data_IF_316624278687
#
_entry.id   IF_316624278687
#
_cell.length_a   1.000
_cell.length_b   1.000
_cell.length_c   1.000
_cell.angle_alpha   90.00
_cell.angle_beta   90.00
_cell.angle_gamma   90.00
#
_symmetry.space_group_name_H-M   'P 1'
#
loop_
_entity.id
_entity.type
_entity.pdbx_description
1 polymer ?
#
# COMPACT_ATOMS: atom_id res chain seq x y z
N UNK A 1 -67.94 35.95 1.35
CA UNK A 1 -68.08 35.12 0.40
C UNK A 1 -66.24 34.43 0.49
N UNK A 2 -65.76 35.74 0.51
CA UNK A 2 -64.32 35.42 0.12
C UNK A 2 -63.22 35.45 1.28
N UNK A 3 -63.80 35.80 2.49
CA UNK A 3 -62.80 35.18 4.15
C UNK A 3 -62.99 33.84 3.65
N UNK A 4 -64.32 33.10 3.95
CA UNK A 4 -64.65 31.47 4.15
C UNK A 4 -63.27 30.61 3.29
N UNK A 5 -63.17 31.24 1.79
CA UNK A 5 -62.43 30.75 0.98
C UNK A 5 -60.77 30.88 1.11
N UNK A 6 -60.49 32.09 1.82
CA UNK A 6 -59.32 32.28 2.18
C UNK A 6 -59.00 31.31 3.39
N UNK A 7 -60.18 30.94 4.16
CA UNK A 7 -59.81 29.86 5.65
C UNK A 7 -59.45 28.34 5.13
N UNK A 8 -60.05 28.53 4.33
CA UNK A 8 -59.80 27.43 3.70
C UNK A 8 -58.68 26.71 2.81
N UNK A 9 -57.95 27.50 2.34
CA UNK A 9 -56.74 27.62 1.39
C UNK A 9 -55.62 27.81 2.39
N UNK A 10 -56.05 28.69 3.29
CA UNK A 10 -54.88 28.23 4.83
C UNK A 10 -54.95 27.49 5.11
N UNK A 11 -56.32 26.51 5.57
CA UNK A 11 -56.41 24.93 6.22
C UNK A 11 -55.47 24.25 5.43
N UNK A 12 -55.83 24.33 4.17
CA UNK A 12 -54.87 23.16 3.27
C UNK A 12 -53.48 23.77 3.09
N UNK A 13 -53.33 24.63 3.27
CA UNK A 13 -51.83 24.85 3.35
C UNK A 13 -50.81 24.74 4.83
N UNK A 14 -51.83 24.46 5.91
CA UNK A 14 -51.36 24.12 7.12
C UNK A 14 -51.25 22.54 7.21
N UNK A 15 -52.22 21.55 6.14
CA UNK A 15 -52.21 20.64 6.44
C UNK A 15 -51.48 19.74 5.60
N UNK A 16 -50.57 20.59 3.98
CA UNK A 16 -49.55 20.00 3.38
C UNK A 16 -47.97 20.26 4.06
N UNK A 17 -48.30 21.27 4.87
CA UNK A 17 -47.03 22.02 5.72
C UNK A 17 -46.52 20.83 6.86
N UNK A 18 -47.90 20.30 7.19
CA UNK A 18 -47.52 19.38 8.44
C UNK A 18 -47.33 17.58 8.23
N UNK A 19 -47.25 17.17 6.56
CA UNK A 19 -46.51 16.26 5.78
C UNK A 19 -45.18 15.93 6.68
N UNK A 20 -44.92 15.14 7.28
CA UNK A 20 -43.63 14.13 7.45
C UNK A 20 -43.00 14.16 6.35
N UNK A 21 -41.72 14.59 6.38
CA UNK A 21 -40.43 14.14 4.76
C UNK A 21 -40.52 12.81 4.99
N UNK A 22 -41.02 11.70 3.87
CA UNK A 22 -40.79 10.29 3.64
C UNK A 22 -39.44 10.06 3.77
N UNK A 23 -39.27 9.28 4.74
CA UNK A 23 -37.49 8.81 4.81
C UNK A 23 -36.89 8.34 3.71
N UNK A 24 -38.00 7.55 2.89
CA UNK A 24 -37.51 7.07 1.30
C UNK A 24 -36.92 7.88 0.65
N UNK A 25 -37.49 9.25 0.47
CA UNK A 25 -36.92 10.68 -0.28
C UNK A 25 -35.11 10.90 0.01
N UNK A 26 -35.20 10.44 1.25
CA UNK A 26 -33.74 10.64 1.93
C UNK A 26 -32.00 9.74 1.54
N UNK A 27 -32.87 8.31 0.62
CA UNK A 27 -32.23 7.36 0.28
C UNK A 27 -31.04 8.07 -1.22
N UNK A 28 -29.88 7.93 -0.82
CA UNK A 28 -28.70 8.51 -2.01
C UNK A 28 -28.82 6.99 -2.89
N UNK A 29 -28.15 7.93 -4.31
CA UNK A 29 -27.47 6.85 -5.81
C UNK A 29 -27.47 5.31 -5.19
N UNK A 30 -26.83 5.31 -3.81
CA UNK A 30 -26.11 3.93 -3.54
C UNK A 30 -27.12 3.34 -2.73
N UNK A 31 -28.47 3.33 -2.40
CA UNK A 31 -29.39 2.64 -1.51
C UNK A 31 -29.09 3.20 -0.58
N UNK A 32 -29.08 3.97 0.68
CA UNK A 32 -28.52 4.30 1.69
C UNK A 32 -28.71 6.02 2.31
N UNK A 33 -29.39 6.08 3.47
CA UNK A 33 -29.03 6.64 4.24
C UNK A 33 -28.30 7.65 4.88
N UNK A 34 -27.48 8.73 4.64
CA UNK A 34 -26.52 9.10 5.25
C UNK A 34 -26.85 10.24 6.60
N UNK A 35 -26.59 9.49 7.47
CA UNK A 35 -27.30 10.37 8.62
C UNK A 35 -26.73 11.25 9.35
N UNK A 36 -26.99 12.31 9.87
CA UNK A 36 -26.70 13.39 10.60
C UNK A 36 -27.18 13.51 12.16
N UNK A 37 -26.68 13.93 13.44
CA UNK A 37 -27.09 13.67 14.83
C UNK A 37 -28.72 14.26 14.91
N UNK A 38 -29.18 15.41 13.82
CA UNK A 38 -30.39 15.58 13.81
C UNK A 38 -31.44 14.49 13.19
N UNK A 39 -30.93 13.54 12.14
CA UNK A 39 -31.31 12.99 11.56
C UNK A 39 -31.76 11.65 11.81
N UNK A 40 -31.06 11.19 12.69
CA UNK A 40 -30.48 9.94 13.32
C UNK A 40 -31.45 9.20 13.91
N UNK A 41 -32.14 10.35 15.14
CA UNK A 41 -33.24 10.36 15.65
C UNK A 41 -34.86 10.20 15.14
N UNK A 42 -34.81 10.82 13.53
CA UNK A 42 -35.74 11.05 12.77
C UNK A 42 -35.89 9.42 12.21
N UNK A 43 -34.64 8.97 11.61
CA UNK A 43 -35.13 7.81 10.77
C UNK A 43 -35.32 6.63 11.69
N UNK A 44 -34.42 6.71 13.22
CA UNK A 44 -34.78 5.56 14.37
C UNK A 44 -35.78 5.55 15.08
N UNK A 45 -35.95 6.59 15.29
CA UNK A 45 -37.04 7.01 16.99
C UNK A 45 -38.30 7.28 16.45
N UNK A 46 -38.80 6.20 16.11
CA UNK A 46 -40.12 6.17 15.32
C UNK A 46 -41.07 4.91 15.34
N UNK A 47 -41.99 4.53 15.53
CA UNK A 47 -43.03 3.45 15.62
C UNK A 47 -43.06 3.62 14.01
N UNK A 48 -41.52 2.91 13.18
CA UNK A 48 -41.82 2.33 12.20
C UNK A 48 -42.02 0.89 11.18
N UNK A 49 -42.67 0.56 9.79
CA UNK A 49 -43.27 -0.73 10.00
C UNK A 49 -41.91 -1.20 8.64
N UNK A 50 -40.84 -0.46 9.10
CA UNK A 50 -39.44 -1.11 8.38
C UNK A 50 -38.56 -1.34 9.08
N UNK A 51 -37.78 -2.25 8.67
CA UNK A 51 -36.63 -2.92 9.48
C UNK A 51 -35.54 -1.67 9.22
N UNK A 52 -34.60 -1.07 9.60
CA UNK A 52 -33.55 -0.20 9.73
C UNK A 52 -31.93 -1.00 9.93
N UNK A 53 -31.10 -1.51 8.98
CA UNK A 53 -29.80 -1.68 9.38
C UNK A 53 -29.16 -0.98 9.42
N UNK A 54 -28.45 -0.25 10.35
CA UNK A 54 -27.63 0.45 10.72
C UNK A 54 -25.87 0.42 10.55
N UNK A 55 -25.13 1.06 9.35
CA UNK A 55 -23.39 0.82 10.01
C UNK A 55 -23.06 2.24 10.37
N UNK A 56 -22.82 2.16 11.85
CA UNK A 56 -21.94 2.85 12.62
C UNK A 56 -20.32 2.70 12.13
N UNK A 57 -19.92 3.77 11.84
CA UNK A 57 -18.14 3.53 11.18
C UNK A 57 -17.81 5.29 11.83
N UNK A 58 -16.12 5.03 11.09
CA UNK A 58 -15.49 6.19 11.41
C UNK A 58 -14.63 6.16 10.15
N UNK A 59 -14.98 6.56 8.86
CA UNK A 59 -14.20 6.77 7.43
C UNK A 59 -13.26 8.00 8.08
N UNK A 60 -13.62 8.61 8.42
CA UNK A 60 -12.63 10.49 8.52
C UNK A 60 -12.39 10.91 10.41
N UNK A 61 -10.96 10.85 10.00
CA UNK A 61 -10.43 11.91 11.60
C UNK A 61 -10.67 10.49 12.79
N UNK A 62 -10.37 9.40 12.48
CA UNK A 62 -9.60 8.26 13.21
C UNK A 62 -9.37 7.22 12.71
N UNK A 63 -7.98 6.95 12.79
CA UNK A 63 -7.44 5.92 12.11
C UNK A 63 -7.84 4.30 12.09
N UNK A 64 -9.27 4.06 11.31
CA UNK A 64 -9.76 2.51 11.36
C UNK A 64 -9.72 1.98 10.39
N UNK A 65 -8.14 1.47 10.54
CA UNK A 65 -8.11 0.15 9.37
C UNK A 65 -9.42 -0.84 8.45
N UNK A 66 -10.28 -1.43 9.72
CA UNK A 66 -11.39 -2.26 9.81
C UNK A 66 -12.24 -1.16 9.34
N UNK A 67 -12.65 0.40 9.61
CA UNK A 67 -13.91 0.34 9.13
C UNK A 67 -13.43 1.11 7.55
N UNK A 68 -12.22 0.96 6.78
CA UNK A 68 -12.29 1.62 6.00
C UNK A 68 -12.79 0.35 4.84
N UNK A 69 -12.49 -0.74 5.36
CA UNK A 69 -12.25 -2.19 4.55
C UNK A 69 -13.98 -2.59 4.45
N UNK A 70 -14.84 -2.03 5.53
CA UNK A 70 -16.15 -2.29 5.50
C UNK A 70 -17.19 -1.25 5.12
N UNK A 71 -16.57 0.20 5.06
CA UNK A 71 -17.65 0.91 4.32
C UNK A 71 -17.66 0.45 3.09
N UNK A 72 -16.89 0.46 1.91
CA UNK A 72 -17.26 0.35 0.68
C UNK A 72 -18.77 -1.44 0.56
N UNK A 73 -18.27 -2.56 1.46
CA UNK A 73 -18.69 -4.05 1.39
C UNK A 73 -20.27 -3.25 1.48
N UNK A 74 -20.44 -2.67 2.46
CA UNK A 74 -21.71 -2.10 3.49
C UNK A 74 -22.50 -1.21 2.04
N UNK A 75 -21.81 -0.47 1.20
CA UNK A 75 -22.24 0.75 0.02
C UNK A 75 -22.69 -0.28 -0.77
N UNK A 76 -22.14 -1.58 -0.95
CA UNK A 76 -22.43 -2.69 -2.31
C UNK A 76 -23.22 -3.52 -1.72
N UNK A 77 -23.69 -3.63 -0.41
CA UNK A 77 -24.76 -4.21 -0.09
C UNK A 77 -26.09 -3.24 -0.29
N UNK A 78 -26.15 -2.35 -0.03
CA UNK A 78 -27.06 -1.27 -0.21
C UNK A 78 -27.70 -0.93 -0.97
N UNK A 79 -26.60 -0.89 -2.40
CA UNK A 79 -26.82 -0.91 -3.58
C UNK A 79 -27.02 -1.93 -4.81
N UNK A 80 -26.31 -3.21 -3.91
CA UNK A 80 -27.54 -4.26 -4.65
C UNK A 80 -28.72 -4.48 -3.91
N UNK A 81 -29.12 -4.50 -2.93
CA UNK A 81 -30.35 -4.46 -2.44
C UNK A 81 -31.78 -3.54 -3.00
N UNK A 82 -30.72 -2.38 -3.47
CA UNK A 82 -31.77 -1.27 -4.31
C UNK A 82 -31.98 -1.67 -5.73
N UNK A 83 -31.22 -2.42 -6.16
CA UNK A 83 -30.65 -3.13 -7.51
C UNK A 83 -31.69 -4.77 -7.69
N UNK A 84 -31.64 -5.02 -6.62
CA UNK A 84 -32.61 -6.03 -6.48
C UNK A 84 -34.09 -6.13 -6.39
N UNK A 85 -34.29 -5.25 -5.50
CA UNK A 85 -35.70 -4.72 -5.17
C UNK A 85 -36.05 -3.44 -5.25
N UNK A 86 -36.16 -2.63 -6.39
CA UNK A 86 -36.75 -1.57 -6.06
C UNK A 86 -37.54 -0.90 -5.72
N UNK A 87 -38.59 -1.39 -5.17
CA UNK A 87 -39.85 -0.94 -4.95
C UNK A 87 -40.17 -1.33 -3.21
N UNK A 88 -38.76 -1.64 -3.11
CA UNK A 88 -38.99 -2.31 -1.26
C UNK A 88 -38.85 -1.31 -0.49
N UNK A 89 -39.88 -1.37 0.29
CA UNK A 89 -40.05 -0.35 2.01
C UNK A 89 -39.99 -0.66 3.26
N UNK A 90 -39.73 -2.01 3.05
CA UNK A 90 -39.42 -2.80 4.09
C UNK A 90 -38.27 -2.77 4.86
N UNK A 91 -36.73 -2.61 3.84
CA UNK A 91 -35.64 -2.19 4.33
C UNK A 91 -34.97 -0.69 4.24
N UNK A 92 -34.45 -0.66 5.49
CA UNK A 92 -33.77 0.77 5.23
C UNK A 92 -32.31 0.56 5.41
N UNK A 93 -31.37 1.18 4.33
CA UNK A 93 -29.94 0.74 4.99
C UNK A 93 -29.28 2.22 6.07
N UNK A 94 -28.83 2.26 6.41
CA UNK A 94 -28.45 4.36 7.37
C UNK A 94 -27.10 3.40 7.56
N UNK A 95 -26.16 4.64 6.88
CA UNK A 95 -24.91 5.00 7.31
C UNK A 95 -24.89 5.78 8.37
N UNK A 96 -23.99 5.71 9.55
CA UNK A 96 -23.46 6.79 10.53
C UNK A 96 -22.08 6.98 10.51
N UNK A 97 -21.71 7.99 9.83
CA UNK A 97 -20.10 8.28 10.20
C UNK A 97 -19.99 9.13 11.84
N UNK A 98 -18.92 8.67 12.79
CA UNK A 98 -18.73 8.97 14.18
C UNK A 98 -18.52 11.20 13.55
N UNK A 99 -17.66 11.72 12.64
CA UNK A 99 -17.29 12.83 12.24
C UNK A 99 -19.20 13.44 12.74
N UNK A 100 -19.71 13.23 11.81
CA UNK A 100 -21.59 13.88 11.46
C UNK A 100 -22.19 13.66 12.77
N UNK A 101 -22.05 12.48 13.30
CA UNK A 101 -22.86 11.81 14.37
C UNK A 101 -22.11 11.98 15.78
N UNK A 102 -21.67 13.01 16.43
CA UNK A 102 -20.60 12.64 17.48
C UNK A 102 -21.52 12.65 18.77
N UNK A 103 -22.61 13.72 18.56
CA UNK A 103 -23.51 13.81 19.64
C UNK A 103 -24.56 12.40 19.50
N UNK A 104 -24.93 11.25 19.01
CA UNK A 104 -25.64 10.40 18.58
C UNK A 104 -24.84 8.97 19.02
N UNK A 105 -23.41 9.15 19.41
CA UNK A 105 -22.38 8.41 19.25
C UNK A 105 -22.28 7.99 20.88
N UNK A 106 -22.08 9.87 21.51
CA UNK A 106 -22.18 9.89 22.63
C UNK A 106 -23.19 8.92 23.47
N UNK A 107 -24.42 9.97 22.88
CA UNK A 107 -25.48 9.87 23.77
C UNK A 107 -26.12 7.79 23.94
N UNK A 108 -25.78 6.98 23.01
CA UNK A 108 -25.84 6.04 22.47
C UNK A 108 -25.15 4.94 23.52
N UNK A 109 -24.15 5.49 24.01
CA UNK A 109 -22.67 5.15 24.27
C UNK A 109 -21.80 3.76 23.67
N UNK A 110 -21.49 4.43 22.35
CA UNK A 110 -20.85 3.36 21.62
C UNK A 110 -19.63 3.32 21.57
N UNK A 111 -19.26 1.72 21.92
CA UNK A 111 -17.89 1.60 22.62
C UNK A 111 -17.08 1.14 21.40
N UNK A 112 -17.29 0.97 20.24
CA UNK A 112 -16.66 -0.23 19.10
C UNK A 112 -17.11 0.47 18.49
N UNK A 113 -16.21 0.42 17.09
CA UNK A 113 -16.57 0.71 15.88
C UNK A 113 -15.44 -0.18 14.87
N UNK A 114 -16.31 -0.65 13.88
CA UNK A 114 -17.66 -0.52 13.28
C UNK A 114 -18.36 -1.15 13.70
N UNK A 115 -19.67 -1.18 13.95
CA UNK A 115 -20.84 -1.61 14.77
C UNK A 115 -22.14 -1.93 13.62
N UNK A 116 -22.30 -2.91 13.82
CA UNK A 116 -23.65 -3.23 12.93
C UNK A 116 -25.26 -3.66 13.57
N UNK A 117 -26.16 -2.39 13.36
CA UNK A 117 -27.21 -2.18 13.99
C UNK A 117 -28.21 -3.22 13.65
N UNK A 118 -29.05 -3.74 14.00
CA UNK A 118 -30.09 -3.77 13.03
C UNK A 118 -31.86 -3.53 14.52
N UNK A 119 -32.02 -2.56 13.78
CA UNK A 119 -34.03 -2.30 14.24
C UNK A 119 -34.83 -3.35 13.59
N UNK A 120 -35.72 -3.79 14.36
CA UNK A 120 -37.02 -4.46 13.97
C UNK A 120 -38.07 -3.00 13.81
N UNK A 121 -39.30 -3.81 13.19
CA UNK A 121 -40.45 -2.75 12.98
C UNK A 121 -40.96 -2.83 14.79
N UNK A 122 -41.49 -1.21 14.92
CA UNK A 122 -41.95 -1.53 16.48
C UNK A 122 -41.11 -0.84 17.34
N UNK A 123 -39.80 -1.52 16.91
CA UNK A 123 -38.69 -1.59 18.22
C UNK A 123 -37.83 -0.02 18.29
N UNK A 124 -37.24 0.55 19.37
CA UNK A 124 -36.64 1.15 18.97
C UNK A 124 -35.13 0.75 19.79
N UNK A 125 -35.28 -0.35 20.21
CA UNK A 125 -33.78 -1.06 20.99
C UNK A 125 -32.70 -1.89 19.91
N UNK A 126 -31.81 -1.63 19.56
CA UNK A 126 -30.98 -2.14 18.65
C UNK A 126 -30.55 -3.75 18.52
N UNK A 127 -30.53 -4.48 17.89
CA UNK A 127 -29.73 -5.74 17.57
C UNK A 127 -28.51 -5.56 17.42
N UNK A 128 -27.42 -5.68 17.70
CA UNK A 128 -26.17 -5.86 17.75
C UNK A 128 -25.49 -7.29 16.39
N UNK A 129 -25.10 -6.62 15.24
CA UNK A 129 -24.98 -7.83 14.83
C UNK A 129 -23.65 -8.33 14.97
N UNK A 130 -23.16 -9.30 15.52
CA UNK A 130 -21.37 -9.82 15.63
C UNK A 130 -21.48 -10.35 14.75
N UNK A 131 -20.80 -9.81 13.61
CA UNK A 131 -19.55 -10.66 12.73
C UNK A 131 -17.87 -10.78 13.23
N UNK A 132 -18.14 -12.02 12.43
CA UNK A 132 -16.82 -12.57 13.43
C UNK A 132 -15.80 -13.21 11.89
N UNK A 133 -15.24 -11.91 12.00
CA UNK A 133 -14.13 -11.81 11.86
C UNK A 133 -14.16 -11.63 9.56
N UNK A 134 -15.29 -12.09 9.01
CA UNK A 134 -15.51 -11.84 7.58
C UNK A 134 -16.57 -10.76 7.44
N UNK A 135 -16.30 -9.31 6.81
CA UNK A 135 -16.87 -8.54 6.64
C UNK A 135 -17.17 -7.83 5.22
N UNK A 136 -16.89 -9.63 4.08
CA UNK A 136 -17.67 -8.81 2.85
C UNK A 136 -19.36 -8.82 2.88
N UNK A 137 -19.43 -8.36 2.21
CA UNK A 137 -20.83 -7.98 1.35
C UNK A 137 -21.72 -8.81 0.96
N UNK A 138 -21.56 -10.04 0.75
CA UNK A 138 -21.99 -11.41 0.63
C UNK A 138 -21.94 -12.00 2.27
N UNK A 139 -21.66 -11.98 3.00
CA UNK A 139 -21.45 -12.44 4.74
C UNK A 139 -22.48 -11.65 5.27
N UNK A 140 -22.22 -10.39 5.21
CA UNK A 140 -23.44 -9.55 5.59
C UNK A 140 -24.86 -9.64 5.18
N UNK A 141 -24.94 -9.76 3.48
CA UNK A 141 -26.12 -9.87 3.32
C UNK A 141 -26.41 -11.53 3.96
N UNK A 142 -25.91 -12.55 4.27
CA UNK A 142 -26.59 -13.65 4.85
C UNK A 142 -27.20 -13.67 6.31
N UNK A 143 -26.18 -12.53 7.24
CA UNK A 143 -25.95 -12.42 8.40
C UNK A 143 -27.46 -11.57 8.58
N UNK A 144 -27.76 -10.55 7.44
CA UNK A 144 -28.67 -10.01 7.65
C UNK A 144 -30.42 -10.45 7.31
N UNK A 145 -29.99 -11.23 6.33
CA UNK A 145 -30.85 -12.35 5.60
C UNK A 145 -31.71 -13.09 6.70
N UNK A 146 -30.75 -14.17 7.85
CA UNK A 146 -31.23 -14.44 9.01
C UNK A 146 -32.27 -13.85 9.96
N UNK A 147 -32.50 -12.56 9.90
CA UNK A 147 -32.82 -11.37 10.55
C UNK A 147 -34.37 -11.07 9.41
N UNK A 148 -33.97 -10.46 8.53
CA UNK A 148 -35.28 -10.01 7.71
C UNK A 148 -36.12 -11.26 7.15
N UNK A 149 -35.67 -12.30 6.82
CA UNK A 149 -36.09 -13.42 6.14
C UNK A 149 -35.71 -13.06 4.63
N UNK A 150 -35.15 -12.43 4.22
CA UNK A 150 -34.50 -11.84 2.58
C UNK A 150 -33.22 -12.21 2.46
N UNK A 151 -32.87 -12.81 1.70
CA UNK A 151 -31.42 -12.82 0.98
C UNK A 151 -31.22 -11.64 -0.09
N UNK A 152 -29.75 -11.04 -0.34
CA UNK A 152 -29.81 -10.24 -0.62
C UNK A 152 -28.56 -10.72 -2.06
N UNK A 153 -29.40 -10.49 -3.11
CA UNK A 153 -27.83 -11.07 -3.99
C UNK A 153 -27.05 -10.09 -4.20
N UNK A 154 -25.58 -10.14 -4.32
CA UNK A 154 -24.61 -8.81 -3.89
C UNK A 154 -24.20 -8.92 -5.96
N UNK A 155 -24.81 -7.68 -6.23
CA UNK A 155 -23.45 -7.28 -7.01
C UNK A 155 -22.42 -6.00 -7.20
N UNK A 156 -20.96 -6.70 -7.25
CA UNK A 156 -20.28 -5.68 -7.32
C UNK A 156 -19.89 -4.82 -8.59
N UNK A 157 -19.25 -3.69 -8.61
CA UNK A 157 -19.22 -3.35 -9.59
C UNK A 157 -17.46 -3.54 -10.10
N UNK A 158 -17.45 -3.83 -11.61
CA UNK A 158 -16.51 -4.31 -11.85
C UNK A 158 -15.53 -2.86 -12.47
N UNK A 159 -14.57 -2.59 -12.51
CA UNK A 159 -13.81 -1.86 -12.21
C UNK A 159 -12.38 -1.95 -13.74
N UNK A 160 -13.36 -1.23 -14.44
CA UNK A 160 -12.27 -1.46 -16.09
C UNK A 160 -11.66 -0.30 -15.76
N UNK A 161 -11.14 0.09 -14.87
CA UNK A 161 -10.11 1.43 -14.89
C UNK A 161 -9.02 0.48 -14.90
N UNK A 162 -8.89 -1.08 -13.92
CA UNK A 162 -7.52 -1.32 -13.56
C UNK A 162 -7.30 -2.48 -14.95
N UNK A 163 -8.02 -2.62 -15.53
CA UNK A 163 -7.95 -3.54 -16.50
C UNK A 163 -7.33 -2.62 -18.08
N UNK A 164 -8.10 -1.52 -18.14
CA UNK A 164 -7.78 -0.38 -19.40
C UNK A 164 -6.08 -0.01 -19.07
N UNK A 165 -5.65 0.32 -17.37
CA UNK A 165 -4.73 0.28 -17.15
C UNK A 165 -3.27 -0.61 -17.15
N UNK A 166 -3.61 -2.03 -16.92
CA UNK A 166 -2.94 -2.91 -17.59
C UNK A 166 -2.59 -3.37 -19.30
N UNK A 167 -3.93 -2.82 -19.92
CA UNK A 167 -3.90 -3.06 -21.55
C UNK A 167 -2.83 -2.15 -21.64
N UNK A 168 -3.23 -0.75 -21.28
CA UNK A 168 -2.62 0.44 -21.88
C UNK A 168 -0.86 0.02 -21.78
N UNK A 169 -0.69 -0.29 -20.27
CA UNK A 169 0.91 -0.52 -19.74
C UNK A 169 1.50 -1.74 -20.96
N UNK A 170 0.52 -2.46 -21.43
CA UNK A 170 1.02 -3.85 -21.68
C UNK A 170 1.55 -2.93 -23.71
N UNK A 171 0.76 -2.59 -23.82
CA UNK A 171 0.65 -1.54 -24.83
C UNK A 171 1.88 -0.87 -25.11
N UNK A 172 2.07 -0.31 -24.24
CA UNK A 172 3.57 0.49 -24.09
C UNK A 172 4.58 -0.06 -24.17
N UNK A 173 4.86 -1.12 -23.50
CA UNK A 173 6.14 -2.09 -23.27
C UNK A 173 6.34 -2.78 -24.56
N UNK A 174 4.86 -3.01 -25.06
CA UNK A 174 5.14 -3.61 -26.80
C UNK A 174 5.70 -2.84 -27.61
N UNK A 175 5.32 -1.69 -27.65
CA UNK A 175 5.44 -0.36 -28.33
C UNK A 175 6.78 0.08 -28.07
N UNK A 176 7.46 0.10 -27.36
CA UNK A 176 8.74 0.41 -26.75
C UNK A 176 9.91 -1.26 -27.35
N UNK A 177 9.43 -1.77 -26.84
CA UNK A 177 10.62 -3.41 -27.23
C UNK A 177 10.63 -3.24 -28.46
N UNK A 178 9.70 -3.03 -29.65
CA UNK A 178 9.10 -2.90 -30.75
C UNK A 178 9.90 -1.72 -31.24
N UNK A 179 9.73 -0.98 -30.74
CA UNK A 179 11.09 0.33 -31.60
C UNK A 179 12.14 0.11 -31.46
N UNK A 180 12.53 -0.01 -30.44
CA UNK A 180 13.88 -0.50 -29.81
C UNK A 180 14.28 -1.42 -30.14
N UNK A 181 13.44 -2.56 -30.69
CA UNK A 181 14.10 -3.66 -31.38
C UNK A 181 15.91 -4.08 -31.86
N UNK A 182 16.12 -3.23 -32.73
CA UNK A 182 17.38 -2.81 -32.98
C UNK A 182 18.46 -2.84 -32.19
N UNK A 183 18.04 -2.06 -31.46
CA UNK A 183 19.05 -1.44 -30.21
C UNK A 183 19.56 -2.33 -29.14
N UNK A 184 17.66 -3.35 -28.25
CA UNK A 184 17.93 -4.06 -27.85
C UNK A 184 18.57 -5.65 -27.96
N UNK A 185 18.64 -5.81 -29.29
CA UNK A 185 19.13 -6.82 -30.24
C UNK A 185 20.54 -6.81 -30.30
N UNK A 186 21.46 -5.47 -30.07
CA UNK A 186 22.91 -5.33 -30.10
C UNK A 186 23.31 -4.82 -28.56
N UNK A 187 22.44 -4.92 -27.74
CA UNK A 187 22.69 -4.45 -26.46
C UNK A 187 22.71 -6.50 -25.98
N UNK A 188 21.43 -7.33 -26.33
CA UNK A 188 21.47 -8.45 -25.87
C UNK A 188 22.68 -9.55 -26.61
N UNK A 189 23.15 -8.91 -27.74
CA UNK A 189 24.30 -9.93 -28.37
C UNK A 189 25.90 -9.08 -27.85
N UNK A 190 25.70 -7.81 -27.33
CA UNK A 190 27.17 -7.54 -27.63
C UNK A 190 27.86 -8.72 -26.39
N UNK A 191 28.79 -9.56 -26.27
CA UNK A 191 29.88 -10.05 -25.58
C UNK A 191 30.71 -9.17 -24.47
N UNK A 192 30.43 -7.94 -24.97
CA UNK A 192 31.18 -7.19 -23.81
C UNK A 192 30.40 -6.52 -22.58
N UNK A 193 28.65 -6.36 -22.90
CA UNK A 193 28.04 -6.17 -21.73
C UNK A 193 28.31 -7.33 -21.21
N UNK A 194 27.77 -8.57 -21.38
CA UNK A 194 27.73 -9.64 -20.44
C UNK A 194 29.17 -10.26 -19.93
N UNK A 195 30.10 -9.77 -20.85
CA UNK A 195 31.25 -10.10 -19.31
C UNK A 195 31.34 -8.97 -18.09
N UNK A 196 31.17 -7.30 -19.03
CA UNK A 196 31.12 -6.33 -17.95
C UNK A 196 30.41 -6.57 -16.45
N UNK A 197 28.41 -7.83 -16.96
CA UNK A 197 27.39 -7.77 -15.96
C UNK A 197 28.20 -8.74 -15.27
N UNK A 198 28.68 -10.04 -15.53
CA UNK A 198 29.20 -10.92 -15.13
C UNK A 198 30.27 -10.77 -13.93
N UNK A 199 31.11 -10.23 -14.84
CA UNK A 199 32.38 -9.28 -13.48
C UNK A 199 31.89 -8.59 -12.43
N UNK A 200 30.97 -7.37 -12.50
CA UNK A 200 30.24 -7.01 -11.60
C UNK A 200 29.15 -7.85 -10.51
N UNK A 201 28.53 -8.88 -11.10
CA UNK A 201 28.22 -9.67 -10.20
C UNK A 201 28.85 -10.69 -9.64
N UNK A 202 30.12 -11.12 -9.95
CA UNK A 202 31.28 -12.02 -8.95
C UNK A 202 31.34 -11.07 -7.73
N UNK A 203 31.94 -9.76 -8.34
CA UNK A 203 32.55 -8.99 -7.39
C UNK A 203 31.90 -8.46 -6.33
N UNK A 204 29.95 -8.53 -6.86
CA UNK A 204 29.30 -8.18 -5.55
C UNK A 204 28.73 -9.45 -4.63
N UNK A 205 29.10 -10.58 -5.76
CA UNK A 205 28.58 -11.83 -4.69
C UNK A 205 29.73 -12.01 -4.21
N UNK A 206 30.87 -11.62 -4.42
CA UNK A 206 31.90 -11.77 -3.21
C UNK A 206 32.57 -11.44 -2.37
N UNK A 207 31.96 -9.89 -2.34
CA UNK A 207 32.07 -9.19 -1.35
C UNK A 207 31.60 -9.18 -0.43
N UNK A 208 30.36 -9.97 0.07
CA UNK A 208 29.52 -10.08 1.01
C UNK A 208 28.09 -9.28 1.40
N UNK A 209 27.48 -8.75 -0.06
CA UNK A 209 26.23 -8.13 -0.25
C UNK A 209 25.09 -8.77 0.33
N UNK A 210 25.32 -10.54 -0.17
CA UNK A 210 24.28 -11.48 0.92
C UNK A 210 24.38 -11.21 2.45
N UNK A 211 25.68 -11.49 2.59
CA UNK A 211 25.43 -11.25 4.37
C UNK A 211 24.68 -10.13 4.81
N UNK A 212 24.86 -9.24 4.46
CA UNK A 212 24.78 -7.68 4.82
C UNK A 212 22.68 -7.61 4.61
N UNK A 213 22.24 -8.63 3.49
CA UNK A 213 21.08 -8.46 3.25
C UNK A 213 20.31 -9.22 3.89
N UNK A 214 20.66 -10.55 4.34
CA UNK A 214 19.92 -11.53 5.15
C UNK A 214 20.18 -11.05 6.72
N UNK A 215 21.20 -10.71 7.36
CA UNK A 215 20.97 -10.19 8.82
C UNK A 215 20.63 -8.81 8.83
N UNK A 216 20.23 -7.98 8.13
CA UNK A 216 19.74 -6.55 8.08
C UNK A 216 20.74 -5.72 8.67
N UNK A 217 22.20 -5.85 8.44
CA UNK A 217 23.72 -5.42 9.22
C UNK A 217 23.09 -3.85 8.65
N UNK A 218 23.92 -2.79 9.74
CA UNK A 218 23.81 -1.42 9.69
C UNK A 218 24.83 -0.83 8.72
N UNK A 219 24.55 0.11 7.96
CA UNK A 219 25.50 0.86 6.93
C UNK A 219 26.57 1.12 7.89
N UNK A 220 26.64 1.82 8.75
CA UNK A 220 27.33 2.23 9.69
C UNK A 220 27.43 2.25 11.04
N UNK A 221 28.13 2.38 11.69
CA UNK A 221 27.71 2.44 13.58
C UNK A 221 28.20 4.00 14.02
N UNK A 222 27.68 4.47 15.06
CA UNK A 222 28.31 5.32 15.98
C UNK A 222 29.09 5.25 16.76
N UNK A 223 30.32 5.37 17.18
CA UNK A 223 30.77 5.21 18.71
C UNK A 223 30.60 5.60 19.57
N UNK A 224 30.70 5.52 20.64
CA UNK A 224 30.20 6.00 21.82
C UNK A 224 30.85 7.42 22.13
N UNK A 225 32.39 7.74 21.49
CA UNK A 225 33.10 9.36 21.18
C UNK A 225 32.33 9.57 20.37
N UNK A 226 31.05 9.54 19.71
CA UNK A 226 30.68 10.18 18.28
C UNK A 226 30.92 10.18 16.85
N UNK A 227 32.00 9.66 17.00
CA UNK A 227 33.20 8.97 15.79
C UNK A 227 32.46 7.48 14.72
N UNK A 228 32.23 8.20 13.19
CA UNK A 228 31.49 7.00 13.06
C UNK A 228 32.60 6.16 11.99
N UNK A 229 32.40 4.80 12.87
CA UNK A 229 33.01 3.41 12.65
C UNK A 229 32.46 2.75 11.12
N UNK A 230 33.16 2.45 10.03
CA UNK A 230 32.38 1.69 8.82
C UNK A 230 33.01 0.22 8.36
N UNK A 231 33.56 -0.17 9.39
CA UNK A 231 34.33 -1.37 9.46
C UNK A 231 33.71 -2.20 10.81
N UNK A 232 33.32 -3.42 10.71
CA UNK A 232 32.62 -3.98 12.04
C UNK A 232 33.61 -4.47 12.64
N UNK A 233 34.01 -4.33 14.24
CA UNK A 233 34.92 -4.99 14.68
C UNK A 233 34.50 -6.79 14.50
N UNK A 234 36.08 -7.32 14.66
CA UNK A 234 35.88 -8.74 14.17
C UNK A 234 35.82 -9.33 12.87
N UNK A 235 35.77 -10.77 12.51
CA UNK A 235 35.49 -11.28 11.55
C UNK A 235 34.72 -11.55 10.89
N UNK A 236 33.55 -11.99 11.93
CA UNK A 236 31.96 -12.99 12.19
C UNK A 236 30.86 -11.66 11.57
N UNK A 237 31.48 -10.36 11.72
CA UNK A 237 30.28 -9.20 11.85
C UNK A 237 31.14 -8.30 10.40
N UNK A 238 30.05 -7.78 9.57
CA UNK A 238 30.43 -6.91 8.50
C UNK A 238 29.42 -5.82 8.66
N UNK A 239 30.17 -4.14 7.78
CA UNK A 239 28.89 -3.93 7.70
C UNK A 239 28.28 -3.09 6.26
N UNK A 240 27.31 -2.34 6.24
CA UNK A 240 27.03 -1.92 4.40
C UNK A 240 28.30 -1.39 3.85
N UNK A 241 28.88 -0.34 4.49
CA UNK A 241 29.62 0.56 3.73
C UNK A 241 31.00 -0.30 3.94
N UNK A 242 31.14 -1.33 4.52
CA UNK A 242 32.47 -2.16 4.63
C UNK A 242 32.40 -3.21 3.30
N UNK A 243 31.49 -3.81 2.67
CA UNK A 243 30.88 -4.54 1.63
C UNK A 243 31.27 -3.52 0.27
N UNK A 244 30.59 -2.15 0.32
CA UNK A 244 31.08 -1.83 -1.00
C UNK A 244 32.38 -1.05 -1.09
N UNK A 245 33.38 -1.11 -0.31
CA UNK A 245 34.97 -0.58 -0.07
C UNK A 245 35.47 -1.92 -0.71
N UNK A 246 35.49 -2.80 0.14
CA UNK A 246 36.00 -4.20 -0.59
C UNK A 246 35.19 -4.21 -1.89
N UNK A 247 33.91 -4.60 -2.64
CA UNK A 247 33.88 -4.60 -3.97
C UNK A 247 34.50 -3.57 -4.70
N UNK A 248 34.59 -1.86 -4.40
CA UNK A 248 35.47 -1.42 -5.44
C UNK A 248 37.11 -1.66 -5.53
N UNK A 249 37.44 -2.05 -4.36
CA UNK A 249 38.56 -2.87 -4.53
C UNK A 249 39.58 -4.09 -4.79
N UNK A 250 38.18 -4.87 -5.18
CA UNK A 250 37.96 -5.85 -5.95
C UNK A 250 37.79 -5.15 -7.52
N UNK A 251 36.95 -4.28 -7.91
CA UNK A 251 36.66 -4.20 -8.79
C UNK A 251 37.90 -3.38 -9.62
N UNK A 252 38.84 -2.20 -8.78
CA UNK A 252 39.64 -1.68 -9.88
C UNK A 252 41.22 -3.08 -9.64
N UNK A 253 41.54 -3.49 -8.77
CA UNK A 253 42.23 -4.87 -8.85
C UNK A 253 42.18 -6.15 -10.00
N UNK A 254 40.72 -6.15 -9.96
CA UNK A 254 40.25 -6.79 -11.42
C UNK A 254 40.44 -5.73 -12.87
N UNK A 255 40.22 -5.14 -12.25
CA UNK A 255 40.70 -3.83 -14.57
C UNK A 255 41.78 -3.81 -14.08
N UNK A 256 42.74 -3.47 -13.41
CA UNK A 256 44.20 -3.58 -13.33
C UNK A 256 44.67 -4.74 -14.13
N UNK A 257 44.26 -6.39 -13.56
CA UNK A 257 44.53 -7.33 -14.27
C UNK A 257 44.42 -7.47 -15.60
N UNK A 258 43.20 -6.93 -16.11
CA UNK A 258 42.32 -7.00 -17.43
C UNK A 258 43.14 -6.00 -17.99
N UNK A 259 43.46 -5.26 -17.80
CA UNK A 259 44.40 -3.79 -18.61
C UNK A 259 45.59 -4.00 -18.86
N UNK A 260 46.52 -4.98 -18.10
CA UNK A 260 47.28 -4.88 -18.20
C UNK A 260 47.87 -6.75 -18.95
N UNK A 261 46.60 -7.46 -18.77
CA UNK A 261 46.24 -8.11 -20.25
C UNK A 261 46.08 -8.19 -21.31
N UNK A 262 45.07 -7.60 -21.53
CA UNK A 262 44.40 -7.05 -22.68
C UNK A 262 44.77 -5.73 -23.25
N UNK A 263 45.15 -4.89 -22.63
CA UNK A 263 45.11 -3.63 -23.30
C UNK A 263 46.80 -2.76 -23.35
N UNK A 264 47.41 -3.54 -22.42
CA UNK A 264 49.06 -3.26 -22.15
C UNK A 264 49.89 -3.93 -24.07
N UNK A 265 49.19 -4.39 -24.54
CA UNK A 265 49.81 -5.48 -25.83
C UNK A 265 49.45 -4.30 -26.74
N UNK A 266 48.24 -3.37 -26.80
CA UNK A 266 47.49 -3.11 -27.89
C UNK A 266 48.18 -1.42 -27.87
N UNK A 267 48.78 -1.10 -26.88
CA UNK A 267 49.61 0.15 -27.08
C UNK A 267 50.72 0.82 -28.16
N UNK A 268 50.56 1.32 -28.70
CA UNK A 268 51.74 1.19 -29.68
C UNK A 268 52.98 2.35 -29.50
N UNK A 269 54.30 1.97 -29.12
CA UNK A 269 55.53 2.37 -29.01
C UNK A 269 55.89 1.97 -27.66
N UNK A 270 57.16 1.82 -27.54
CA UNK A 270 57.95 1.42 -26.53
C UNK A 270 57.70 1.77 -25.08
N UNK A 271 58.08 2.93 -25.01
CA UNK A 271 58.17 3.91 -23.91
C UNK A 271 56.70 3.96 -23.25
N UNK A 272 55.69 4.16 -24.15
CA UNK A 272 54.40 4.36 -23.48
C UNK A 272 54.06 3.45 -22.84
N UNK A 273 54.39 1.82 -24.17
CA UNK A 273 54.03 0.77 -23.49
C UNK A 273 54.20 0.45 -21.82
N UNK A 274 55.76 0.60 -22.39
CA UNK A 274 56.39 0.37 -20.23
C UNK A 274 55.61 1.32 -19.56
N UNK A 275 55.49 2.58 -19.60
CA UNK A 275 54.97 3.70 -18.48
C UNK A 275 53.66 2.99 -18.11
N UNK A 276 52.65 2.32 -19.09
CA UNK A 276 51.54 1.69 -18.86
C UNK A 276 51.68 0.96 -18.05
N UNK A 277 52.62 -0.41 -17.96
CA UNK A 277 52.60 -1.79 -17.84
C UNK A 277 52.89 -0.99 -16.05
N UNK A 278 54.42 -0.52 -15.76
CA UNK A 278 54.51 0.22 -14.35
C UNK A 278 53.56 0.94 -13.78
N UNK A 279 52.69 1.62 -14.43
CA UNK A 279 51.67 2.26 -13.79
C UNK A 279 50.76 1.15 -13.13
N UNK A 280 50.41 0.35 -13.67
CA UNK A 280 49.25 -0.35 -13.72
C UNK A 280 49.36 -1.58 -12.65
N UNK A 281 51.03 -1.98 -12.47
CA UNK A 281 51.69 -2.64 -11.72
C UNK A 281 51.88 -2.19 -10.54
N UNK A 282 52.02 -1.02 -10.19
CA UNK A 282 52.41 0.23 -9.11
C UNK A 282 50.85 -0.11 -8.51
N UNK A 283 49.61 0.25 -9.54
CA UNK A 283 48.25 0.46 -8.77
C UNK A 283 48.22 -0.88 -8.40
N UNK A 284 47.87 -2.16 -8.70
CA UNK A 284 48.36 -3.34 -8.16
C UNK A 284 48.59 -3.74 -7.55
N UNK A 285 50.03 -3.83 -6.40
CA UNK A 285 50.75 -3.74 -5.87
C UNK A 285 50.52 -2.74 -4.52
N UNK A 286 49.71 -1.43 -5.00
CA UNK A 286 49.56 -0.55 -3.92
C UNK A 286 47.79 -0.94 -2.97
N UNK A 287 47.23 -1.18 -4.27
CA UNK A 287 45.60 -1.63 -3.88
C UNK A 287 45.52 -3.01 -3.28
N UNK A 288 47.18 -3.94 -3.67
CA UNK A 288 46.94 -5.45 -2.54
C UNK A 288 47.13 -5.10 -1.15
N UNK A 289 48.35 -4.25 -1.30
CA UNK A 289 48.59 -3.52 0.08
C UNK A 289 47.78 -3.15 1.04
N UNK A 290 46.87 -2.18 0.00
CA UNK A 290 45.61 -1.81 1.38
C UNK A 290 44.69 -2.70 1.40
N UNK A 291 44.50 -3.95 0.26
CA UNK A 291 43.43 -4.97 0.92
C UNK A 291 44.12 -5.55 2.12
N UNK A 292 45.53 -5.84 1.99
CA UNK A 292 45.97 -6.94 2.80
C UNK A 292 46.07 -6.41 4.46
N UNK A 293 46.02 -4.69 4.43
CA UNK A 293 45.71 -3.54 5.18
C UNK A 293 44.48 -3.69 6.10
N UNK A 294 43.56 -3.87 5.02
CA UNK A 294 42.17 -3.86 6.12
C UNK A 294 42.03 -5.46 6.72
N UNK A 295 42.05 -6.41 6.13
CA UNK A 295 42.34 -7.66 6.28
C UNK A 295 43.12 -7.81 7.87
N UNK A 296 44.19 -7.28 7.44
CA UNK A 296 45.52 -7.19 9.23
C UNK A 296 44.34 -6.83 10.44
N UNK A 297 43.84 -5.39 10.11
CA UNK A 297 43.42 -4.07 11.30
C UNK A 297 41.69 -5.15 11.39
N UNK A 298 41.12 -6.55 10.49
CA UNK A 298 40.08 -7.35 10.93
C UNK A 298 40.24 -8.53 11.46
N UNK A 299 41.43 -9.09 11.39
CA UNK A 299 42.45 -10.13 12.03
C UNK A 299 43.59 -9.91 13.05
N UNK A 300 43.62 -9.59 13.56
CA UNK A 300 44.35 -9.12 14.79
C UNK A 300 45.80 -10.01 15.02
N UNK A 301 45.64 -11.15 14.42
CA UNK A 301 46.48 -12.49 14.55
C UNK A 301 47.20 -12.63 13.29
N UNK A 302 46.80 -11.68 12.07
CA UNK A 302 47.54 -11.88 10.38
C UNK A 302 49.27 -11.06 10.71
N UNK A 303 50.09 -12.09 10.58
CA UNK A 303 51.60 -11.85 11.09
C UNK A 303 52.07 -11.37 9.82
N UNK A 304 51.34 -11.24 8.52
CA UNK A 304 52.20 -10.72 7.43
C UNK A 304 51.70 -9.68 6.97
N UNK A 305 52.68 -8.90 6.31
CA UNK A 305 52.57 -7.47 5.50
C UNK A 305 53.13 -7.18 4.80
N UNK A 306 52.46 -6.74 3.35
CA UNK A 306 53.60 -5.91 2.29
C UNK A 306 53.87 -4.81 2.09
N UNK A 307 53.68 -3.61 1.91
CA UNK A 307 54.01 -2.33 1.81
C UNK A 307 53.58 -1.81 3.07
N UNK A 308 51.93 -1.64 3.68
CA UNK A 308 51.34 -1.51 4.60
C UNK A 308 50.89 -1.97 5.85
#
# INVERSE_FOLDING_TARGET
MILSKLLTWLAFFITFCAAKPDVFSMVNNAGLIEVTDSTFSKVITGSQDYVVVALLTATQGIDCETCTKVDPEFRVLAKSHRKAFPNDKELVFVHADFQDNKNTFRGYNIRSIPNFWVFEPHTNAPHELKLMGDLSAEYLSESIASLVGKLIPIYRPHDYSKDVMSLVSLLIVVAFVTYYRKALLRLVHSRKLWAAISIVSVITFSSGHMFNRIRGTQYVQHNQDGSVSWMAGGQMNQFGAETQVVSLLYFVLSLSVISLAYSAPCIRGAKSQTIFVIAWLTIQVFLYSYLAYIFREKNGYYPFKLLL
#
